data_IF_620485989592
#
_entry.id   IF_620485989592
#
_cell.length_a   1.000
_cell.length_b   1.000
_cell.length_c   1.000
_cell.angle_alpha   90.00
_cell.angle_beta   90.00
_cell.angle_gamma   90.00
#
_symmetry.space_group_name_H-M   'P 1'
#
loop_
_entity.id
_entity.type
_entity.pdbx_description
1 polymer ?
#
# COMPACT_ATOMS: atom_id res chain seq x y z
N UNK A 1 9.76 8.62 13.33
CA UNK A 1 10.16 7.13 13.65
C UNK A 1 10.39 6.64 11.77
N UNK A 2 11.09 5.95 11.30
CA UNK A 2 11.34 5.67 9.71
C UNK A 2 10.07 4.69 9.49
N UNK A 3 9.40 4.17 10.33
CA UNK A 3 8.19 3.32 9.82
C UNK A 3 6.79 4.17 9.38
N UNK A 4 6.75 5.13 10.47
CA UNK A 4 5.39 6.45 9.74
C UNK A 4 6.21 7.14 8.75
N UNK A 5 7.06 7.55 8.44
CA UNK A 5 7.65 8.17 7.06
C UNK A 5 7.43 7.13 6.14
N UNK A 6 7.71 5.77 6.45
CA UNK A 6 7.29 4.92 5.08
C UNK A 6 5.81 4.96 4.75
N UNK A 7 5.28 4.82 5.80
CA UNK A 7 3.78 4.83 5.77
C UNK A 7 2.96 5.97 4.75
N UNK A 8 3.80 7.11 5.73
CA UNK A 8 3.50 8.42 4.97
C UNK A 8 3.44 8.55 3.16
N UNK A 9 4.77 8.05 2.87
CA UNK A 9 5.26 7.87 1.20
C UNK A 9 4.67 7.21 0.88
N UNK A 10 4.11 6.09 1.31
CA UNK A 10 3.34 5.15 0.70
C UNK A 10 2.05 5.49 0.38
N UNK A 11 0.91 6.29 1.36
CA UNK A 11 -0.23 7.07 1.23
C UNK A 11 0.21 8.10 0.14
N UNK A 12 1.63 8.63 0.05
CA UNK A 12 1.40 9.96 -0.58
C UNK A 12 1.51 9.23 -2.27
N UNK A 13 2.21 8.09 -2.35
CA UNK A 13 2.17 7.50 -3.85
C UNK A 13 0.96 6.13 -4.36
N UNK A 14 0.55 5.88 -3.18
CA UNK A 14 -0.74 5.10 -3.76
C UNK A 14 -1.73 5.66 -3.76
N UNK A 15 -3.02 5.91 -4.31
CA UNK A 15 -4.29 6.62 -4.16
C UNK A 15 -5.04 5.45 -3.70
N UNK A 16 -5.21 5.13 -2.58
CA UNK A 16 -6.03 4.09 -1.26
C UNK A 16 -7.32 4.46 -1.93
N UNK A 17 -7.90 5.78 -1.91
CA UNK A 17 -9.21 6.29 -2.43
C UNK A 17 -9.35 6.38 -3.68
N UNK A 18 -8.96 4.97 -4.52
CA UNK A 18 -9.55 4.79 -6.21
C UNK A 18 -10.99 4.10 -5.92
N UNK A 19 -11.56 4.49 -6.66
CA UNK A 19 -13.34 3.92 -6.40
C UNK A 19 -12.71 2.63 -7.17
N UNK A 20 -14.41 1.63 -7.09
CA UNK A 20 -13.72 0.29 -7.86
C UNK A 20 -14.18 0.47 -9.53
N UNK A 21 -15.19 1.35 -9.77
CA UNK A 21 -15.56 1.76 -11.08
C UNK A 21 -14.18 1.93 -12.15
N UNK A 22 -13.09 2.86 -11.28
CA UNK A 22 -11.62 3.32 -12.02
C UNK A 22 -10.91 1.79 -12.20
N UNK A 23 -11.18 0.64 -11.25
CA UNK A 23 -10.14 -0.38 -11.13
C UNK A 23 -10.88 -1.52 -12.10
N UNK A 24 -12.04 -1.35 -12.29
CA UNK A 24 -12.69 -2.40 -12.98
C UNK A 24 -13.01 -2.18 -14.55
N UNK A 25 -11.99 -2.58 -15.68
CA UNK A 25 -12.41 -2.66 -17.02
C UNK A 25 -12.62 -3.68 -17.93
N UNK A 26 -13.38 -4.76 -16.82
CA UNK A 26 -13.80 -5.82 -17.75
C UNK A 26 -12.99 -6.97 -17.43
N UNK A 27 -12.01 -6.80 -17.36
CA UNK A 27 -10.69 -8.31 -17.01
C UNK A 27 -10.14 -8.38 -16.17
N UNK A 28 -11.25 -8.65 -14.78
CA UNK A 28 -10.56 -9.32 -13.54
C UNK A 28 -9.65 -10.50 -13.53
N UNK A 29 -8.32 -10.41 -14.15
CA UNK A 29 -7.22 -11.44 -13.91
C UNK A 29 -6.71 -11.39 -12.16
N UNK A 30 -7.53 -11.12 -11.05
CA UNK A 30 -7.06 -10.96 -9.58
C UNK A 30 -6.96 -9.29 -9.85
N UNK A 31 -7.99 -8.66 -9.42
CA UNK A 31 -8.09 -7.51 -9.32
C UNK A 31 -7.03 -6.57 -8.56
N UNK A 32 -6.14 -5.36 -8.89
CA UNK A 32 -5.48 -4.61 -8.25
C UNK A 32 -6.04 -4.16 -6.89
N UNK A 33 -7.49 -3.70 -6.85
CA UNK A 33 -8.41 -3.99 -5.48
C UNK A 33 -7.60 -4.80 -4.23
N UNK A 34 -7.80 -6.02 -4.44
CA UNK A 34 -7.61 -6.74 -3.61
C UNK A 34 -6.46 -6.48 -2.79
N UNK A 35 -5.32 -5.98 -3.82
CA UNK A 35 -3.86 -5.72 -3.27
C UNK A 35 -3.46 -4.81 -2.52
N UNK A 36 -4.53 -3.73 -3.16
CA UNK A 36 -4.85 -2.39 -2.29
C UNK A 36 -5.07 -2.40 -1.08
N UNK A 37 -5.96 -3.26 -1.28
CA UNK A 37 -7.09 -3.76 0.42
C UNK A 37 -6.33 -4.33 1.49
N UNK A 38 -5.41 -5.48 1.11
CA UNK A 38 -4.55 -6.11 1.47
C UNK A 38 -3.51 -4.93 2.04
N UNK A 39 -2.68 -3.77 1.04
CA UNK A 39 -1.56 -2.96 1.78
C UNK A 39 -1.88 -1.89 2.54
N UNK A 40 -3.71 -1.47 2.36
CA UNK A 40 -3.80 -0.35 3.16
C UNK A 40 -4.74 -1.20 4.35
N UNK A 41 -5.28 -2.10 4.50
CA UNK A 41 -5.19 -3.05 6.35
C UNK A 41 -3.59 -3.14 6.48
N UNK A 42 -2.73 -3.52 6.24
CA UNK A 42 -1.42 -3.66 6.68
C UNK A 42 -0.76 -2.74 7.30
N UNK A 43 -0.47 -1.52 6.50
CA UNK A 43 -0.30 -0.08 6.75
C UNK A 43 -1.25 0.53 8.21
N UNK A 44 -2.37 0.22 7.86
CA UNK A 44 -3.33 1.19 8.77
C UNK A 44 -2.82 -0.02 10.32
N UNK A 45 -2.99 -1.19 10.03
CA UNK A 45 -2.72 -1.94 11.20
C UNK A 45 -0.91 -1.32 12.05
N UNK A 46 -0.11 -1.41 11.11
CA UNK A 46 1.25 -0.63 11.34
C UNK A 46 1.05 0.75 12.39
N UNK A 47 0.16 1.56 11.83
CA UNK A 47 -0.23 2.95 12.08
C UNK A 47 -0.72 2.97 13.71
N UNK A 48 -1.96 1.98 13.40
CA UNK A 48 -2.33 1.79 15.49
C UNK A 48 -1.86 1.02 16.27
N UNK A 49 -0.80 0.00 16.16
CA UNK A 49 0.38 -0.81 16.66
C UNK A 49 1.39 0.28 17.15
N UNK A 50 1.72 1.44 16.27
CA UNK A 50 2.53 2.49 16.53
C UNK A 50 2.17 3.50 17.18
N UNK A 51 0.70 3.43 17.61
CA UNK A 51 0.01 4.83 17.85
C UNK A 51 -0.22 4.36 19.59
N UNK A 52 -0.20 2.88 19.52
CA UNK A 52 -0.46 2.51 20.76
C UNK A 52 0.76 2.26 21.22
N UNK A 53 1.61 2.32 20.99
CA UNK A 53 3.11 1.39 21.29
C UNK A 53 3.27 0.35 22.01
N UNK A 54 2.38 -0.35 21.06
CA UNK A 54 2.50 -1.88 21.37
C UNK A 54 3.62 -2.69 20.36
N UNK A 55 3.82 -2.29 19.74
CA UNK A 55 5.19 -2.85 18.91
C UNK A 55 6.11 -1.72 18.27
N UNK A 56 7.87 -2.05 18.05
CA UNK A 56 8.58 -1.69 17.60
C UNK A 56 9.23 -2.44 16.30
N UNK A 57 8.87 -1.47 15.35
CA UNK A 57 9.43 -2.13 13.74
C UNK A 57 10.72 -1.84 13.75
N UNK A 58 11.30 -3.37 13.07
CA UNK A 58 12.17 -3.60 12.64
C UNK A 58 12.75 -2.87 11.34
N UNK A 59 14.17 -2.66 11.45
CA UNK A 59 14.31 -3.06 9.64
C UNK A 59 13.88 -4.42 8.69
N UNK A 60 13.53 -5.07 9.51
CA UNK A 60 12.85 -6.26 8.46
C UNK A 60 11.25 -5.89 8.31
N UNK A 61 10.31 -5.15 9.23
CA UNK A 61 9.12 -5.18 8.92
C UNK A 61 9.28 -3.65 7.89
N UNK A 62 9.88 -2.92 8.07
CA UNK A 62 10.39 -1.63 6.86
C UNK A 62 10.32 -2.28 5.85
N UNK A 63 11.22 -3.45 5.21
CA UNK A 63 11.22 -3.97 4.02
C UNK A 63 10.55 -4.72 3.91
N UNK A 64 9.42 -5.46 4.71
CA UNK A 64 8.31 -6.18 3.97
C UNK A 64 7.36 -5.33 3.84
N UNK A 65 6.97 -4.10 4.37
CA UNK A 65 6.01 -2.79 3.98
C UNK A 65 6.16 -2.25 2.78
N UNK A 66 7.56 -1.98 2.79
CA UNK A 66 8.30 -1.39 1.47
C UNK A 66 8.20 -1.88 -0.07
N UNK A 67 8.28 -3.50 0.40
CA UNK A 67 8.55 -4.77 -0.93
C UNK A 67 6.81 -4.87 -0.82
N UNK A 68 5.77 -5.14 -0.42
CA UNK A 68 4.70 -4.97 -0.11
C UNK A 68 3.90 -3.58 -1.13
N UNK A 69 4.43 -2.47 -0.57
CA UNK A 69 3.65 -1.43 -1.55
C UNK A 69 4.09 -1.28 -2.41
N UNK A 70 5.54 -1.69 -2.99
CA UNK A 70 6.64 -2.15 -4.40
C UNK A 70 5.60 -2.76 -5.26
N UNK A 71 4.87 -3.66 -4.43
CA UNK A 71 4.22 -4.70 -5.71
C UNK A 71 2.49 -4.35 -5.71
N UNK A 72 2.26 -3.79 -4.55
CA UNK A 72 0.68 -3.10 -5.25
C UNK A 72 0.96 -1.79 -6.07
N UNK A 73 1.62 -1.02 -5.84
CA UNK A 73 2.47 0.06 -6.90
C UNK A 73 2.73 -0.62 -8.44
N UNK A 74 3.55 -1.53 -8.53
CA UNK A 74 3.98 -2.07 -9.95
C UNK A 74 2.52 -2.36 -10.41
N UNK A 75 1.60 -3.23 -9.29
CA UNK A 75 0.41 -3.65 -10.31
C UNK A 75 -0.34 -2.49 -10.68
N UNK A 76 -0.99 -1.45 -9.86
CA UNK A 76 -1.37 -0.26 -9.97
C UNK A 76 -1.10 0.35 -11.45
N UNK A 77 0.41 0.41 -11.28
CA UNK A 77 1.07 0.82 -12.62
C UNK A 77 0.47 -0.10 -13.43
N UNK A 78 0.16 -1.41 -14.14
CA UNK A 78 0.30 -1.89 -15.07
C UNK A 78 -1.53 -2.17 -15.31
N UNK A 79 -2.10 -1.50 -14.35
CA UNK A 79 -3.93 -1.50 -14.65
C UNK A 79 -3.61 0.27 -15.21
N UNK A 80 -2.71 0.80 -15.57
CA UNK A 80 -2.98 2.60 -15.56
C UNK A 80 -3.57 3.44 -14.66
N UNK A 81 -3.47 3.06 -13.56
CA UNK A 81 -4.26 3.66 -12.61
C UNK A 81 -3.29 4.81 -12.14
N UNK A 82 -1.72 4.74 -12.07
CA UNK A 82 -1.21 5.44 -11.55
C UNK A 82 -0.01 5.77 -12.45
N UNK A 83 0.69 6.84 -12.59
CA UNK A 83 1.73 7.21 -13.71
C UNK A 83 3.06 7.73 -12.95
N UNK A 84 3.40 7.58 -11.18
CA UNK A 84 4.55 7.51 -10.01
C UNK A 84 5.66 6.59 -10.75
N UNK A 85 6.39 6.67 -10.07
CA UNK A 85 8.17 6.24 -9.38
C UNK A 85 7.69 5.88 -7.77
N UNK A 86 7.53 4.69 -7.16
CA UNK A 86 7.76 4.78 -5.78
C UNK A 86 9.35 4.73 -5.50
#
# INVERSE_FOLDING_TARGET
MAMRELIRTIRSHIPFGLKEADMCQGICRGCSKKMLEMLDTEISQWEVDLNNQRVRPTLADLAFVEKLARRTHKVLQRNNLIKGGL
#
